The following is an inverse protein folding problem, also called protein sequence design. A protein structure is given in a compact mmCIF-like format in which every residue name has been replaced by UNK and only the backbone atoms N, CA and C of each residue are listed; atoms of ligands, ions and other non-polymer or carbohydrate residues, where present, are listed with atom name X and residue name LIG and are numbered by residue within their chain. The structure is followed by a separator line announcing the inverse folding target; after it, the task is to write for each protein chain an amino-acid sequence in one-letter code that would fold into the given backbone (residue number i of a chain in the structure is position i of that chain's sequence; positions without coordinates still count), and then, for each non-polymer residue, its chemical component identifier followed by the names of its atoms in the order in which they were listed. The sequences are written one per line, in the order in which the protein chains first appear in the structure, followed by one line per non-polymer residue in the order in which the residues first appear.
data_IF_536561605723
#
_entry.id   IF_536561605723
#
_cell.length_a   1.000
_cell.length_b   1.000
_cell.length_c   1.000
_cell.angle_alpha   90.00
_cell.angle_beta   90.00
_cell.angle_gamma   90.00
#
_symmetry.space_group_name_H-M   'P 1'
#
loop_
_entity.id
_entity.type
_entity.pdbx_description
1 polymer ?
#
# COMPACT_ATOMS: atom_id res chain seq x y z
N UNK A 1 51.39 -32.18 -14.29
CA UNK A 1 51.03 -33.07 -15.41
C UNK A 1 50.18 -34.17 -13.79
N UNK A 2 49.02 -34.02 -13.68
CA UNK A 2 48.58 -34.95 -12.50
C UNK A 2 47.16 -34.61 -12.98
N UNK A 3 46.13 -35.37 -12.92
CA UNK A 3 45.22 -36.00 -13.36
C UNK A 3 43.70 -34.84 -13.36
N UNK A 4 42.86 -35.00 -13.83
CA UNK A 4 41.69 -34.24 -14.13
C UNK A 4 40.73 -35.28 -13.03
N UNK A 5 40.01 -34.37 -12.17
CA UNK A 5 38.47 -35.29 -11.40
C UNK A 5 37.50 -34.99 -12.17
N UNK A 6 37.08 -36.08 -12.71
CA UNK A 6 35.46 -35.79 -13.47
C UNK A 6 34.47 -35.67 -12.30
N UNK A 7 33.81 -34.85 -12.34
CA UNK A 7 32.77 -34.98 -11.31
C UNK A 7 31.53 -35.89 -11.71
N UNK A 8 31.50 -36.75 -11.11
CA UNK A 8 30.69 -38.15 -11.02
C UNK A 8 29.22 -37.47 -11.39
N UNK A 9 28.64 -37.37 -12.08
CA UNK A 9 27.25 -36.92 -12.33
C UNK A 9 25.91 -37.68 -11.97
N UNK A 10 25.41 -37.31 -10.62
CA UNK A 10 24.43 -38.33 -9.91
C UNK A 10 23.02 -38.75 -10.65
N UNK A 11 23.09 -39.49 -11.50
CA UNK A 11 21.61 -39.84 -12.19
C UNK A 11 20.33 -40.39 -10.85
N UNK A 12 19.26 -39.93 -11.51
CA UNK A 12 18.11 -40.24 -10.28
C UNK A 12 17.85 -41.28 -10.61
N UNK A 13 17.58 -42.47 -9.90
CA UNK A 13 16.90 -43.30 -10.35
C UNK A 13 15.60 -43.16 -9.78
N UNK A 14 14.48 -43.68 -9.79
CA UNK A 14 13.07 -43.48 -9.32
C UNK A 14 12.38 -42.86 -10.37
N UNK A 15 11.66 -43.66 -11.16
CA UNK A 15 10.56 -43.42 -12.46
C UNK A 15 9.57 -42.79 -11.58
N UNK A 16 9.05 -42.04 -11.42
CA UNK A 16 8.20 -40.85 -11.82
C UNK A 16 7.08 -41.25 -12.80
N UNK A 17 5.59 -41.98 -13.10
CA UNK A 17 4.62 -41.87 -13.37
C UNK A 17 4.35 -40.29 -14.01
N UNK A 18 4.36 -39.94 -15.36
CA UNK A 18 3.75 -38.52 -15.49
C UNK A 18 2.09 -38.77 -14.90
N UNK A 19 2.51 -37.20 -14.50
CA UNK A 19 1.06 -37.11 -13.63
C UNK A 19 0.56 -36.44 -14.70
N UNK A 20 -0.79 -36.99 -15.01
CA UNK A 20 -1.78 -36.71 -15.88
C UNK A 20 -2.69 -35.67 -15.67
N UNK A 21 -2.58 -35.36 -14.71
CA UNK A 21 -3.54 -33.90 -14.08
C UNK A 21 -3.84 -33.08 -15.04
N UNK A 22 -5.20 -32.89 -15.22
CA UNK A 22 -5.08 -31.31 -16.37
C UNK A 22 -4.58 -29.76 -15.81
N UNK A 23 -3.72 -29.52 -15.93
CA UNK A 23 -3.47 -27.69 -15.65
C UNK A 23 -4.51 -26.81 -15.60
N UNK A 24 -5.07 -27.38 -14.06
CA UNK A 24 -5.55 -25.95 -14.18
C UNK A 24 -4.86 -24.49 -14.11
N UNK A 25 -5.50 -23.72 -15.22
CA UNK A 25 -5.40 -22.92 -15.37
C UNK A 25 -4.69 -21.68 -14.36
N UNK A 26 -3.33 -21.64 -13.80
CA UNK A 26 -2.59 -20.26 -12.98
C UNK A 26 -3.32 -19.43 -13.77
N UNK A 27 -4.37 -18.27 -12.92
CA UNK A 27 -4.90 -17.40 -13.91
C UNK A 27 -3.21 -16.16 -13.85
N UNK A 28 -3.32 -16.39 -15.10
CA UNK A 28 -2.60 -15.27 -15.79
C UNK A 28 -2.37 -13.88 -15.48
N UNK A 29 -1.29 -13.69 -14.37
CA UNK A 29 -0.86 -12.33 -14.73
C UNK A 29 -0.58 -11.56 -15.66
N UNK A 30 -1.84 -10.82 -16.04
CA UNK A 30 -1.72 -9.46 -16.50
C UNK A 30 -0.71 -8.99 -16.43
N UNK A 31 0.62 -8.86 -17.29
CA UNK A 31 1.96 -7.92 -17.50
C UNK A 31 0.78 -6.12 -17.68
N UNK A 32 0.56 -6.23 -16.55
CA UNK A 32 0.11 -4.65 -17.05
C UNK A 32 1.44 -3.36 -17.40
N UNK A 33 1.14 -3.13 -18.64
CA UNK A 33 2.21 -2.37 -19.27
C UNK A 33 2.15 -0.81 -18.77
N UNK A 34 1.40 -0.38 -18.15
CA UNK A 34 0.84 0.87 -17.77
C UNK A 34 0.41 0.60 -16.40
N UNK A 35 1.19 2.02 -15.38
CA UNK A 35 1.51 1.91 -13.98
C UNK A 35 -0.46 1.34 -13.45
N UNK A 36 -0.30 0.94 -12.22
CA UNK A 36 -2.28 0.50 -12.02
C UNK A 36 -2.06 1.14 -10.65
N UNK A 37 -3.16 2.00 -11.26
CA UNK A 37 -3.76 3.17 -10.06
C UNK A 37 -4.72 2.35 -9.15
N UNK A 38 -3.99 3.05 -7.82
CA UNK A 38 -4.44 2.48 -6.68
C UNK A 38 -4.86 4.10 -5.69
N UNK A 39 -6.12 3.53 -4.75
CA UNK A 39 -6.69 4.40 -3.69
C UNK A 39 -5.89 3.69 -2.48
N UNK A 40 -4.83 4.27 -1.48
CA UNK A 40 -4.18 4.10 -1.05
C UNK A 40 -5.30 4.72 0.69
N UNK A 41 -6.00 3.13 1.33
CA UNK A 41 -6.98 3.39 2.53
C UNK A 41 -5.57 3.25 3.39
N UNK A 42 -5.57 4.24 4.57
CA UNK A 42 -4.54 3.83 5.33
C UNK A 42 -4.59 4.30 6.90
N UNK A 43 -4.03 4.21 7.84
CA UNK A 43 -4.11 5.11 9.30
C UNK A 43 -2.98 5.74 9.81
N UNK A 44 -2.20 6.71 9.44
CA UNK A 44 -0.72 6.45 9.10
C UNK A 44 -0.22 6.49 10.36
N UNK A 45 0.30 5.19 10.77
CA UNK A 45 1.42 4.82 11.76
C UNK A 45 3.25 4.86 11.04
N UNK A 46 4.08 4.31 11.60
CA UNK A 46 5.01 4.17 10.86
C UNK A 46 5.17 2.86 9.59
N UNK A 47 4.47 2.19 9.52
CA UNK A 47 4.65 1.12 9.13
C UNK A 47 3.70 1.16 7.76
N UNK A 48 2.46 2.16 7.51
CA UNK A 48 1.93 3.25 6.59
C UNK A 48 2.34 4.30 6.20
N UNK A 49 3.57 5.01 6.82
CA UNK A 49 4.02 5.90 5.95
C UNK A 49 5.16 5.42 5.42
N UNK A 50 5.59 3.91 5.59
CA UNK A 50 6.30 3.00 4.47
C UNK A 50 5.87 2.70 3.46
N UNK A 51 4.44 2.26 3.40
CA UNK A 51 3.96 1.69 2.78
C UNK A 51 3.23 2.84 1.94
N UNK A 52 3.13 3.83 1.89
CA UNK A 52 3.09 5.03 1.38
C UNK A 52 4.24 5.80 0.73
N UNK A 53 5.44 5.94 1.36
CA UNK A 53 6.44 5.95 0.65
C UNK A 53 7.15 5.25 -0.56
N UNK A 54 6.78 3.50 -0.42
CA UNK A 54 6.85 2.85 -1.24
C UNK A 54 6.38 2.72 -1.87
N UNK A 55 5.21 2.83 -1.98
CA UNK A 55 4.04 3.03 -3.03
C UNK A 55 4.15 4.49 -3.95
N UNK A 56 4.92 5.67 -3.63
CA UNK A 56 5.59 6.46 -4.47
C UNK A 56 6.62 6.50 -4.91
N UNK A 57 7.32 5.64 -4.60
CA UNK A 57 8.76 5.28 -5.33
C UNK A 57 8.24 4.28 -6.77
N UNK A 58 7.15 3.33 -6.50
CA UNK A 58 7.40 2.68 -7.06
C UNK A 58 6.67 2.65 -8.68
N UNK A 59 7.38 2.37 -9.67
CA UNK A 59 6.87 2.92 -10.97
C UNK A 59 5.80 2.01 -11.65
N UNK A 60 5.49 0.95 -10.89
CA UNK A 60 4.33 -0.16 -11.09
C UNK A 60 3.26 0.18 -10.42
N UNK A 61 3.25 1.29 -9.66
CA UNK A 61 1.57 1.95 -9.38
C UNK A 61 1.94 3.12 -9.47
N UNK A 62 0.05 3.98 -9.34
CA UNK A 62 0.25 5.43 -9.46
C UNK A 62 -1.18 5.27 -8.54
N UNK A 63 -0.10 6.52 -7.37
CA UNK A 63 -1.32 6.70 -6.13
C UNK A 63 -2.08 7.81 -6.85
N UNK A 64 -3.24 7.83 -6.93
CA UNK A 64 -4.48 8.73 -7.76
C UNK A 64 -5.07 9.10 -6.83
N UNK A 65 -4.53 8.58 -4.95
CA UNK A 65 -5.93 9.32 -3.92
C UNK A 65 -4.97 8.52 -2.53
N UNK A 66 -5.42 9.15 -1.76
CA UNK A 66 -5.27 8.86 -0.03
C UNK A 66 -6.44 9.11 0.14
N UNK A 67 -7.18 7.58 1.74
CA UNK A 67 -8.02 8.61 2.19
C UNK A 67 -7.52 7.76 3.43
N UNK A 68 -7.64 8.21 4.34
CA UNK A 68 -7.43 8.10 6.04
C UNK A 68 -8.78 7.99 6.96
N UNK A 69 -8.42 6.69 7.86
CA UNK A 69 -9.09 6.09 8.78
C UNK A 69 -8.27 5.96 10.29
N UNK A 70 -8.96 5.83 11.37
CA UNK A 70 -8.81 5.68 12.36
C UNK A 70 -8.26 4.33 12.83
N UNK A 71 -7.43 3.97 13.52
CA UNK A 71 -7.16 2.80 13.69
C UNK A 71 -5.63 2.93 15.36
N UNK A 72 -4.12 3.06 14.49
CA UNK A 72 -3.16 3.52 15.25
C UNK A 72 -3.39 4.84 15.85
N UNK A 73 -3.72 5.75 15.69
CA UNK A 73 -4.37 6.66 16.18
C UNK A 73 -5.85 7.60 15.52
N UNK A 74 -6.15 8.75 16.53
CA UNK A 74 -7.11 9.59 15.90
C UNK A 74 -7.30 9.83 14.35
N UNK A 75 -8.74 9.49 13.61
CA UNK A 75 -8.33 10.31 12.69
C UNK A 75 -7.77 11.59 12.03
N UNK A 76 -7.87 12.25 12.90
CA UNK A 76 -7.05 13.94 12.98
C UNK A 76 -5.84 13.83 12.64
N UNK A 77 -4.99 12.88 13.94
CA UNK A 77 -3.62 12.85 13.33
C UNK A 77 -3.52 11.51 12.31
N UNK A 78 -4.15 10.86 11.88
CA UNK A 78 -3.62 9.68 11.06
C UNK A 78 -3.50 10.61 9.81
N UNK A 79 -4.72 11.29 9.57
CA UNK A 79 -5.38 11.98 8.38
C UNK A 79 -4.00 13.54 8.28
N UNK A 80 -3.38 14.27 9.43
CA UNK A 80 -2.36 14.69 9.08
C UNK A 80 -0.91 14.02 8.84
N UNK A 81 -0.92 13.19 9.65
CA UNK A 81 0.69 12.30 9.49
C UNK A 81 0.40 11.99 7.81
N UNK A 82 -0.48 11.79 6.88
CA UNK A 82 -0.81 11.37 5.24
C UNK A 82 0.32 12.59 4.83
N UNK A 83 -0.61 13.56 5.28
CA UNK A 83 -0.27 14.90 4.52
C UNK A 83 1.10 15.41 5.24
N UNK A 84 1.77 15.60 6.26
CA UNK A 84 3.40 15.32 6.41
C UNK A 84 4.16 14.53 5.50
N UNK A 85 3.23 13.09 5.54
CA UNK A 85 4.00 12.17 4.62
C UNK A 85 4.22 12.89 2.98
N UNK A 86 3.29 13.71 2.36
CA UNK A 86 3.09 14.07 1.32
C UNK A 86 3.85 14.61 0.97
N UNK A 87 3.72 16.10 1.81
CA UNK A 87 4.73 17.10 1.92
C UNK A 87 6.67 16.83 1.96
N UNK A 88 6.57 15.77 3.00
CA UNK A 88 8.22 15.27 3.01
C UNK A 88 8.65 14.78 1.92
N UNK A 89 7.95 14.27 0.56
CA UNK A 89 8.08 14.10 -0.67
C UNK A 89 8.09 15.01 -1.58
N UNK A 90 7.37 15.64 -1.67
CA UNK A 90 6.82 16.69 -2.39
C UNK A 90 5.64 16.11 -3.15
N UNK A 91 5.01 15.33 -2.71
CA UNK A 91 3.47 14.84 -3.56
C UNK A 91 2.65 15.02 -3.07
N UNK A 92 2.38 16.89 -3.15
CA UNK A 92 1.18 17.41 -2.96
C UNK A 92 0.35 17.13 -3.59
N UNK A 93 0.57 17.01 -4.75
CA UNK A 93 -0.36 16.47 -6.03
C UNK A 93 -1.21 15.66 -5.53
N UNK A 94 -1.13 14.40 -4.68
CA UNK A 94 -1.94 13.50 -4.12
C UNK A 94 -3.38 13.73 -3.50
N UNK A 95 -4.38 14.15 -3.38
CA UNK A 95 -5.57 14.15 -2.66
C UNK A 95 -5.29 13.22 -1.66
N UNK A 96 -5.63 13.58 -0.33
CA UNK A 96 -6.29 12.67 1.18
C UNK A 96 -7.46 13.09 1.36
N UNK A 97 -8.44 12.15 1.55
CA UNK A 97 -9.44 12.48 2.16
C UNK A 97 -9.68 12.18 3.05
N UNK A 98 -10.27 12.70 3.89
CA UNK A 98 -10.24 11.95 5.63
C UNK A 98 -11.71 11.09 5.69
N UNK A 99 -11.83 10.08 5.88
CA UNK A 99 -12.63 9.01 6.75
C UNK A 99 -13.72 9.04 7.93
N UNK A 100 -14.29 7.81 7.99
CA UNK A 100 -15.03 8.05 9.71
C UNK A 100 -14.09 8.44 10.73
N UNK A 101 -14.78 8.72 11.80
CA UNK A 101 -13.42 9.02 13.03
C UNK A 101 -13.61 7.57 13.67
N UNK A 102 -14.80 6.91 13.83
CA UNK A 102 -15.21 5.75 14.52
C UNK A 102 -15.50 4.19 13.97
N UNK A 103 -15.64 3.26 14.44
CA UNK A 103 -16.10 1.88 13.87
C UNK A 103 -17.48 2.19 14.07
N UNK A 104 -18.02 1.57 12.80
CA UNK A 104 -20.02 1.08 12.92
C UNK A 104 -20.65 0.68 14.22
N UNK A 105 -19.68 -0.48 14.67
CA UNK A 105 -20.66 -1.27 15.71
C UNK A 105 -19.89 -1.35 17.27
N UNK A 106 -19.00 -0.58 17.27
CA UNK A 106 -17.93 -0.58 18.53
C UNK A 106 -16.80 0.46 18.54
N UNK A 107 -16.83 0.47 20.09
CA UNK A 107 -16.23 1.83 20.50
C UNK A 107 -14.80 1.84 19.96
N UNK A 108 -14.09 3.00 19.84
CA UNK A 108 -12.99 3.42 19.27
C UNK A 108 -12.31 3.21 20.15
N UNK A 109 -11.20 1.81 19.81
CA UNK A 109 -9.86 1.61 20.38
C UNK A 109 -8.58 2.51 19.50
N UNK A 110 -7.63 3.09 20.22
CA UNK A 110 -6.68 3.39 19.29
C UNK A 110 -5.12 2.49 20.42
N UNK A 111 -4.40 2.75 19.64
CA UNK A 111 -2.90 1.81 19.56
C UNK A 111 -1.91 3.29 19.85
N UNK A 112 -2.23 4.19 20.56
CA UNK A 112 -1.73 4.88 21.45
C UNK A 112 -0.12 4.94 21.87
N UNK A 113 0.14 3.66 22.49
CA UNK A 113 1.16 3.00 23.37
C UNK A 113 2.11 2.42 22.49
N UNK A 114 1.75 2.45 20.94
CA UNK A 114 2.41 1.23 19.92
C UNK A 114 3.01 2.83 19.23
N UNK A 115 2.38 3.37 18.39
CA UNK A 115 2.91 4.81 17.39
C UNK A 115 3.23 6.47 18.32
N UNK A 116 3.11 6.11 19.40
CA UNK A 116 3.33 7.33 20.45
C UNK A 116 2.43 8.74 20.22
N UNK A 117 2.94 10.27 20.75
CA UNK A 117 1.45 10.67 20.59
C UNK A 117 1.10 11.40 19.66
N UNK A 118 1.54 11.60 18.73
CA UNK A 118 1.59 11.94 17.53
C UNK A 118 1.31 10.96 16.06
N UNK A 119 1.80 9.76 16.63
CA UNK A 119 1.36 8.44 15.46
C UNK A 119 2.86 8.44 14.65
N UNK A 120 3.86 8.96 14.80
CA UNK A 120 4.80 9.12 13.43
C UNK A 120 5.88 9.70 14.44
N UNK A 121 5.62 9.24 15.89
CA UNK A 121 7.11 10.15 16.72
C UNK A 121 8.19 9.50 16.43
N UNK A 122 9.48 9.98 16.41
CA UNK A 122 10.69 9.67 15.76
C UNK A 122 11.44 10.90 14.82
N UNK A 123 10.69 10.58 13.72
CA UNK A 123 11.55 11.52 12.76
C UNK A 123 10.63 13.10 12.68
N UNK A 124 11.33 13.86 12.62
CA UNK A 124 10.90 15.53 12.30
C UNK A 124 10.28 15.44 10.82
N UNK A 125 9.09 15.09 10.94
CA UNK A 125 8.26 15.76 9.59
C UNK A 125 7.80 16.93 9.42
N UNK A 126 7.61 17.87 8.71
CA UNK A 126 7.77 19.01 8.10
C UNK A 126 5.89 19.19 8.51
N UNK A 127 5.72 20.57 8.97
CA UNK A 127 3.98 20.49 9.27
C UNK A 127 3.10 20.59 8.02
N UNK A 128 2.52 19.91 8.00
CA UNK A 128 1.31 20.21 6.75
C UNK A 128 0.59 21.34 6.30
N UNK A 129 1.41 21.76 5.27
CA UNK A 129 0.75 22.67 4.65
C UNK A 129 -0.51 22.81 4.09
N UNK A 130 -0.69 21.41 3.02
CA UNK A 130 -2.51 21.46 2.25
C UNK A 130 -2.87 20.87 3.67
N UNK A 131 -4.09 20.63 2.62
CA UNK A 131 -5.39 20.34 3.74
C UNK A 131 -6.25 19.33 3.04
N UNK A 132 -6.57 18.31 3.68
CA UNK A 132 -7.16 17.56 3.09
C UNK A 132 -8.81 17.82 2.35
N UNK A 133 -9.04 17.15 1.02
CA UNK A 133 -10.27 17.58 0.43
C UNK A 133 -11.34 17.65 1.33
N UNK A 134 -12.38 18.41 1.00
CA UNK A 134 -13.63 18.50 1.51
C UNK A 134 -14.56 17.18 1.36
N UNK A 135 -14.21 16.38 0.61
CA UNK A 135 -15.15 14.52 0.56
C UNK A 135 -14.75 14.01 1.61
N UNK A 136 -16.06 13.23 1.84
CA UNK A 136 -15.55 12.15 2.97
C UNK A 136 -14.98 10.67 1.99
N UNK A 137 -14.07 10.23 2.39
CA UNK A 137 -13.16 8.79 2.14
C UNK A 137 -14.19 8.01 1.01
N UNK A 138 -15.31 7.71 1.31
CA UNK A 138 -16.46 6.50 1.23
C UNK A 138 -16.61 7.30 -0.44
N UNK A 139 -16.78 8.85 -0.60
CA UNK A 139 -17.30 9.47 -1.92
C UNK A 139 -16.41 10.04 -2.89
N UNK A 140 -15.37 10.13 -1.74
CA UNK A 140 -13.52 10.21 -2.65
C UNK A 140 -13.26 8.76 -3.58
N UNK A 141 -13.75 7.52 -2.78
CA UNK A 141 -12.99 6.20 -3.50
C UNK A 141 -14.27 6.02 -4.39
N UNK A 142 -15.50 6.42 -4.33
CA UNK A 142 -16.24 6.06 -5.03
C UNK A 142 -16.50 7.02 -6.87
N UNK A 143 -15.44 8.18 -6.26
CA UNK A 143 -15.50 9.01 -7.31
C UNK A 143 -14.07 8.77 -8.18
N UNK A 144 -13.34 8.24 -7.52
CA UNK A 144 -11.63 7.85 -8.50
C UNK A 144 -12.24 5.88 -9.27
N UNK A 145 -13.27 5.63 -8.47
CA UNK A 145 -13.71 4.37 -9.33
C UNK A 145 -14.51 4.45 -10.08
N UNK A 146 -15.45 5.48 -10.02
CA UNK A 146 -16.05 5.86 -11.53
C UNK A 146 -15.44 6.43 -12.26
N UNK A 147 -14.33 7.03 -11.78
CA UNK A 147 -13.42 8.21 -13.23
C UNK A 147 -12.59 6.88 -14.03
N UNK A 148 -12.11 5.51 -12.84
CA UNK A 148 -11.41 4.93 -13.94
C UNK A 148 -11.84 3.90 -14.52
N UNK A 149 -13.33 3.68 -14.59
CA UNK A 149 -14.23 2.74 -14.98
C UNK A 149 -15.06 3.52 -16.47
N UNK A 150 -14.49 4.94 -16.98
CA UNK A 150 -14.77 5.71 -17.89
C UNK A 150 -13.69 5.84 -19.39
N UNK A 151 -12.15 4.81 -18.37
CA UNK A 151 -11.39 5.15 -19.41
C UNK A 151 -11.05 3.95 -20.02
N UNK A 152 -11.71 2.64 -19.91
CA UNK A 152 -11.91 1.25 -20.37
C UNK A 152 -12.79 1.23 -21.42
#
# INVERSE_FOLDING_TARGET
MLPGGRARRCEPSHGRRPWTGAASAVPTVRLVTAPIPIVLDCDPGHDDAIALLLALGSPEVEVIGVTTTYGNQTLEKTTANALRVLELVGRTDVQVAAGTDRPLKRDLVVAAHVHGESGLDGPALPPAATEAVPTDATAFIAECVRGAVTDV
#
